data_IF_258208358236
#
_entry.id   IF_258208358236
#
_cell.length_a   1.000
_cell.length_b   1.000
_cell.length_c   1.000
_cell.angle_alpha   90.00
_cell.angle_beta   90.00
_cell.angle_gamma   90.00
#
_symmetry.space_group_name_H-M   'P 1'
#
loop_
_entity.id
_entity.type
_entity.pdbx_description
1 polymer ?
#
# COMPACT_ATOMS: atom_id res chain seq x y z
N UNK A 1 37.01 -51.68 -13.22
CA UNK A 1 37.46 -50.17 -11.84
C UNK A 1 37.47 -49.54 -13.08
N UNK A 2 36.66 -48.50 -12.83
CA UNK A 2 36.35 -47.03 -13.38
C UNK A 2 36.89 -46.06 -12.57
N UNK A 3 37.45 -45.09 -13.30
CA UNK A 3 38.49 -43.62 -13.21
C UNK A 3 37.85 -42.76 -12.80
N UNK A 4 37.37 -42.54 -11.03
CA UNK A 4 37.09 -41.30 -10.77
C UNK A 4 37.79 -39.95 -10.64
N UNK A 5 38.82 -40.32 -11.08
CA UNK A 5 39.64 -39.16 -11.40
C UNK A 5 39.82 -37.84 -12.03
N UNK A 6 38.40 -37.64 -13.12
CA UNK A 6 38.60 -36.93 -13.62
C UNK A 6 37.95 -35.80 -13.32
N UNK A 7 36.53 -36.18 -12.21
CA UNK A 7 35.51 -35.13 -12.17
C UNK A 7 35.96 -34.14 -10.49
N UNK A 8 37.06 -34.28 -10.01
CA UNK A 8 37.29 -33.60 -9.08
C UNK A 8 38.44 -32.33 -10.08
N UNK A 9 38.97 -32.91 -10.86
CA UNK A 9 39.57 -31.32 -11.42
C UNK A 9 38.69 -30.60 -12.07
N UNK A 10 37.73 -30.78 -12.38
CA UNK A 10 36.72 -30.04 -13.10
C UNK A 10 35.95 -29.13 -12.22
N UNK A 11 35.52 -29.13 -10.65
CA UNK A 11 35.31 -28.65 -9.64
C UNK A 11 36.17 -27.57 -8.85
N UNK A 12 37.08 -27.72 -8.76
CA UNK A 12 38.26 -27.39 -8.84
C UNK A 12 39.17 -25.48 -9.45
N UNK A 13 38.73 -26.03 -10.69
CA UNK A 13 38.58 -24.95 -11.65
C UNK A 13 37.62 -24.16 -11.67
N UNK A 14 36.52 -24.77 -11.54
CA UNK A 14 35.40 -23.51 -11.56
C UNK A 14 35.34 -23.16 -10.17
N UNK A 15 36.06 -23.42 -8.98
CA UNK A 15 35.76 -22.53 -7.99
C UNK A 15 36.85 -21.43 -7.77
N UNK A 16 38.34 -21.61 -8.23
CA UNK A 16 39.06 -20.78 -8.42
C UNK A 16 39.32 -19.93 -9.63
N UNK A 17 37.68 -19.73 -10.59
CA UNK A 17 37.24 -18.31 -11.18
C UNK A 17 36.40 -17.41 -10.31
N UNK A 18 36.13 -17.48 -9.14
CA UNK A 18 34.71 -17.03 -8.21
C UNK A 18 35.68 -16.15 -7.73
N UNK A 19 37.59 -16.07 -7.22
CA UNK A 19 38.24 -15.16 -6.18
C UNK A 19 38.83 -14.63 -6.71
N UNK A 20 38.40 -13.70 -8.12
CA UNK A 20 39.37 -12.65 -8.64
C UNK A 20 38.51 -11.36 -9.23
N UNK A 21 37.62 -11.56 -8.83
CA UNK A 21 36.69 -10.15 -8.91
C UNK A 21 36.14 -9.42 -7.68
N UNK A 22 37.30 -9.57 -6.56
CA UNK A 22 37.31 -8.42 -5.64
C UNK A 22 38.47 -7.84 -5.20
N UNK A 23 39.08 -6.89 -6.43
CA UNK A 23 40.45 -6.09 -6.02
C UNK A 23 40.97 -4.95 -6.73
N UNK A 24 40.29 -4.08 -6.02
CA UNK A 24 40.39 -2.64 -6.85
C UNK A 24 39.95 -1.29 -6.38
N UNK A 25 40.96 -1.20 -5.01
CA UNK A 25 40.19 0.37 -4.51
C UNK A 25 41.31 1.35 -4.59
N UNK A 26 41.29 2.06 -5.59
CA UNK A 26 41.83 3.30 -6.03
C UNK A 26 41.43 4.12 -4.52
N UNK A 27 42.11 4.78 -4.11
CA UNK A 27 42.22 5.60 -2.93
C UNK A 27 42.35 7.34 -3.74
N UNK A 28 41.35 8.03 -3.96
CA UNK A 28 40.95 9.46 -4.17
C UNK A 28 40.97 10.15 -2.90
N UNK A 29 42.14 10.93 -2.19
CA UNK A 29 42.11 11.76 -1.52
C UNK A 29 41.21 12.97 -2.59
N UNK A 30 40.03 13.07 -1.44
CA UNK A 30 39.16 14.53 -1.88
C UNK A 30 38.96 15.37 -0.46
N UNK A 31 39.67 16.51 -0.84
CA UNK A 31 39.94 17.45 0.36
C UNK A 31 38.61 18.03 0.65
N UNK A 32 38.01 17.33 1.65
CA UNK A 32 37.01 18.00 2.29
C UNK A 32 36.89 19.23 3.22
N UNK A 33 36.70 20.28 2.57
CA UNK A 33 36.18 21.54 2.26
C UNK A 33 35.54 22.25 3.41
N UNK A 34 35.56 22.35 4.58
CA UNK A 34 34.67 22.82 5.78
C UNK A 34 33.49 23.70 5.35
N UNK A 35 32.47 23.49 5.06
CA UNK A 35 31.10 24.52 5.05
C UNK A 35 30.53 24.80 6.02
N UNK A 36 30.21 25.81 7.25
CA UNK A 36 30.14 26.35 8.14
C UNK A 36 28.71 25.48 8.13
N UNK A 37 28.08 26.13 9.52
CA UNK A 37 26.97 25.61 9.86
C UNK A 37 25.60 26.40 9.17
N UNK A 38 24.78 25.68 8.60
CA UNK A 38 23.97 26.15 8.23
C UNK A 38 22.77 26.33 9.13
N UNK A 39 22.23 27.69 9.09
CA UNK A 39 20.99 28.19 10.28
C UNK A 39 19.91 26.78 9.93
N UNK A 40 19.73 26.17 11.03
CA UNK A 40 18.14 25.54 10.53
C UNK A 40 17.28 26.57 11.46
N UNK A 41 16.93 27.37 10.14
CA UNK A 41 15.47 28.02 10.68
C UNK A 41 14.51 27.08 11.15
N UNK A 42 13.73 27.01 12.20
CA UNK A 42 13.25 26.29 12.82
C UNK A 42 11.75 26.48 12.06
N UNK A 43 11.18 25.71 10.97
CA UNK A 43 9.88 26.67 10.44
C UNK A 43 8.85 26.10 11.88
N UNK A 44 8.57 27.19 12.54
CA UNK A 44 7.34 27.06 13.59
C UNK A 44 6.39 26.85 12.19
N UNK A 45 6.00 25.67 12.84
CA UNK A 45 4.64 24.99 12.25
C UNK A 45 3.02 25.89 12.35
N UNK A 46 2.41 26.49 12.11
CA UNK A 46 1.51 27.02 13.07
C UNK A 46 0.25 26.22 13.33
N UNK A 47 0.10 25.25 14.84
CA UNK A 47 -0.75 24.77 14.82
C UNK A 47 -1.54 24.76 14.41
N UNK A 48 -2.81 24.60 13.54
CA UNK A 48 -3.48 24.76 12.53
C UNK A 48 -4.86 24.14 13.85
N UNK A 49 -5.51 24.55 14.52
CA UNK A 49 -6.13 24.29 15.52
C UNK A 49 -7.69 24.84 15.16
N UNK A 50 -8.14 24.07 14.02
CA UNK A 50 -9.42 24.30 12.86
C UNK A 50 -9.59 23.09 13.61
N UNK A 51 -11.14 23.01 14.65
CA UNK A 51 -11.44 21.73 14.75
C UNK A 51 -12.95 22.19 13.35
N UNK A 52 -11.80 21.08 12.38
CA UNK A 52 -12.60 20.46 10.42
C UNK A 52 -13.36 20.36 11.41
N UNK A 53 -14.93 20.55 11.41
CA UNK A 53 -16.15 19.43 11.41
C UNK A 53 -16.16 19.03 10.14
N UNK A 54 -15.78 18.05 9.95
CA UNK A 54 -15.65 17.21 8.81
C UNK A 54 -17.10 16.80 8.15
N UNK A 55 -17.48 17.40 7.28
CA UNK A 55 -18.91 17.08 7.37
C UNK A 55 -19.40 15.68 6.56
N UNK A 56 -20.61 15.26 6.95
CA UNK A 56 -20.86 13.61 6.47
C UNK A 56 -20.61 13.55 4.95
N UNK A 57 -19.90 12.81 4.39
CA UNK A 57 -20.45 12.83 2.74
C UNK A 57 -20.25 11.53 2.67
N UNK A 58 -20.41 10.93 1.32
CA UNK A 58 -20.31 9.61 0.61
C UNK A 58 -19.11 9.07 1.82
N UNK A 59 -19.55 7.82 2.35
CA UNK A 59 -18.36 7.08 3.02
C UNK A 59 -17.97 7.23 4.57
N UNK A 60 -18.87 8.74 4.68
CA UNK A 60 -17.96 9.14 6.36
C UNK A 60 -19.81 9.24 7.17
N UNK A 61 -19.53 9.27 8.11
CA UNK A 61 -21.19 8.90 9.52
C UNK A 61 -20.26 9.20 10.32
N UNK A 62 -21.07 10.06 11.20
CA UNK A 62 -21.12 10.12 12.75
C UNK A 62 -21.26 9.28 13.93
N UNK A 63 -22.66 7.72 12.86
CA UNK A 63 -21.98 6.64 13.81
C UNK A 63 -21.01 5.74 13.79
N UNK A 64 -20.30 4.88 14.66
CA UNK A 64 -19.24 4.62 15.03
C UNK A 64 -19.37 2.87 13.91
N UNK A 65 -17.87 2.95 13.37
CA UNK A 65 -17.64 1.96 12.71
C UNK A 65 -17.78 0.36 13.69
N UNK A 66 -18.12 -0.44 12.78
CA UNK A 66 -18.36 -1.77 13.02
C UNK A 66 -17.04 -2.39 13.67
N UNK A 67 -17.95 -3.48 15.14
CA UNK A 67 -16.79 -3.69 15.55
C UNK A 67 -15.47 -4.82 14.33
N UNK A 68 -16.16 -5.61 13.73
CA UNK A 68 -15.51 -6.44 12.85
C UNK A 68 -16.39 -5.81 11.11
N UNK A 69 -15.18 -6.47 9.91
CA UNK A 69 -16.16 -6.28 8.51
C UNK A 69 -15.28 -7.69 8.10
N UNK A 70 -16.48 -8.83 7.63
CA UNK A 70 -15.98 -9.99 7.31
C UNK A 70 -15.52 -10.80 8.48
N UNK A 71 -15.55 -10.52 9.75
CA UNK A 71 -15.33 -10.99 10.84
C UNK A 71 -13.86 -10.83 11.28
N UNK A 72 -13.52 -9.74 10.60
CA UNK A 72 -12.14 -9.49 10.89
C UNK A 72 -11.90 -7.85 11.50
N UNK A 73 -11.73 -8.05 13.09
CA UNK A 73 -11.99 -7.09 13.77
C UNK A 73 -11.29 -5.70 13.50
N UNK A 74 -11.96 -4.58 13.59
CA UNK A 74 -11.96 -3.27 13.09
C UNK A 74 -10.92 -2.23 14.03
N UNK A 75 -10.59 -3.06 15.13
CA UNK A 75 -10.03 -1.87 16.49
C UNK A 75 -10.55 -0.41 16.46
N UNK A 76 -11.83 -0.11 15.87
CA UNK A 76 -12.33 0.94 15.90
C UNK A 76 -12.91 1.48 17.47
N UNK A 77 -13.04 2.65 17.83
CA UNK A 77 -13.55 3.52 18.98
C UNK A 77 -14.87 3.99 18.76
N UNK A 78 -15.82 3.18 19.98
CA UNK A 78 -16.90 3.21 20.10
C UNK A 78 -17.61 4.78 20.12
N UNK A 79 -16.69 5.61 20.56
CA UNK A 79 -17.04 7.03 20.77
C UNK A 79 -16.86 8.08 19.75
N UNK A 80 -16.44 7.21 18.82
CA UNK A 80 -16.13 7.97 16.69
C UNK A 80 -17.06 7.94 15.95
N UNK A 81 -17.18 8.57 15.37
CA UNK A 81 -17.11 8.53 13.55
C UNK A 81 -16.85 7.60 12.84
N UNK A 82 -17.14 7.14 11.48
CA UNK A 82 -16.79 5.89 10.51
C UNK A 82 -16.19 6.31 9.40
N UNK A 83 -15.26 6.46 8.81
CA UNK A 83 -14.60 6.45 7.57
C UNK A 83 -14.76 5.31 7.00
N UNK A 84 -15.44 5.25 5.55
CA UNK A 84 -15.03 3.35 5.25
C UNK A 84 -14.35 3.46 4.15
N UNK A 85 -13.71 2.80 3.90
CA UNK A 85 -12.89 2.58 2.67
C UNK A 85 -12.86 1.32 1.38
N UNK A 86 -12.89 1.43 0.51
CA UNK A 86 -13.43 0.80 -0.40
C UNK A 86 -12.12 -0.43 -0.76
N UNK A 87 -12.32 -1.70 -1.13
CA UNK A 87 -11.20 -2.77 -1.70
C UNK A 87 -11.53 -3.24 -2.86
N UNK A 88 -10.92 -3.64 -3.95
CA UNK A 88 -10.92 -4.01 -5.29
C UNK A 88 -9.71 -4.06 -5.67
N UNK A 89 -9.89 -5.77 -5.02
CA UNK A 89 -8.68 -6.96 -5.16
C UNK A 89 -8.96 -8.28 -5.97
N UNK A 90 -8.04 -9.12 -5.87
CA UNK A 90 -8.43 -10.56 -6.83
C UNK A 90 -7.94 -11.73 -5.90
N UNK A 91 -8.88 -12.33 -5.61
CA UNK A 91 -8.95 -13.48 -4.78
C UNK A 91 -8.94 -14.53 -5.30
N UNK A 92 -9.46 -14.81 -6.56
CA UNK A 92 -9.79 -15.92 -7.41
C UNK A 92 -9.02 -16.13 -9.01
N UNK A 93 -8.00 -14.63 -9.24
CA UNK A 93 -7.80 -14.51 -10.34
C UNK A 93 -6.54 -14.71 -10.50
N UNK A 94 -5.39 -14.16 -11.20
CA UNK A 94 -4.05 -14.73 -11.56
C UNK A 94 -3.08 -14.21 -9.98
N UNK A 95 -3.97 -13.14 -9.49
CA UNK A 95 -3.38 -12.68 -8.29
C UNK A 95 -3.99 -12.99 -7.40
N UNK A 96 -5.20 -14.09 -6.98
CA UNK A 96 -5.67 -14.91 -6.02
C UNK A 96 -4.13 -15.37 -4.76
N UNK A 97 -2.95 -15.85 -5.46
CA UNK A 97 -2.40 -16.28 -4.64
C UNK A 97 -1.57 -15.18 -3.51
N UNK A 98 -2.11 -13.55 -4.08
CA UNK A 98 -1.28 -12.70 -3.26
C UNK A 98 -2.49 -11.73 -2.77
N UNK A 99 -3.48 -11.76 -3.36
CA UNK A 99 -4.68 -10.87 -3.03
C UNK A 99 -4.81 -10.54 -1.20
N UNK A 100 -5.42 -11.87 -1.01
CA UNK A 100 -5.43 -12.38 0.64
C UNK A 100 -4.64 -11.84 1.30
N UNK A 101 -3.12 -11.50 1.07
CA UNK A 101 -1.80 -11.15 1.59
C UNK A 101 -2.01 -9.63 1.84
N UNK A 102 -2.28 -9.05 0.55
CA UNK A 102 -2.61 -7.48 0.65
C UNK A 102 -3.44 -7.33 1.68
N UNK A 103 -4.84 -7.87 1.18
CA UNK A 103 -6.05 -7.05 2.36
C UNK A 103 -5.45 -7.39 3.44
N UNK A 104 -5.09 -8.23 3.85
CA UNK A 104 -4.55 -8.45 5.52
C UNK A 104 -3.31 -7.51 5.88
N UNK A 105 -2.39 -7.12 5.21
CA UNK A 105 -2.00 -5.89 5.51
C UNK A 105 -2.18 -4.67 5.26
N UNK A 106 -3.50 -4.23 4.49
CA UNK A 106 -4.14 -3.37 4.87
C UNK A 106 -5.24 -3.21 5.55
N UNK A 107 -5.68 -4.39 6.74
CA UNK A 107 -6.64 -4.33 7.41
C UNK A 107 -5.67 -3.96 8.93
N UNK A 108 -4.53 -5.03 8.72
CA UNK A 108 -3.46 -4.80 10.20
C UNK A 108 -3.27 -3.52 10.08
N UNK A 109 -3.13 -2.14 8.72
CA UNK A 109 -2.44 -0.59 9.25
C UNK A 109 -3.45 -0.28 9.69
N UNK A 110 -5.38 -0.50 9.25
CA UNK A 110 -5.85 0.32 9.86
C UNK A 110 -6.15 -0.11 11.29
N UNK A 111 -6.31 -1.57 11.49
CA UNK A 111 -6.26 -1.81 13.08
C UNK A 111 -5.41 -0.90 13.63
N UNK A 112 -4.22 -1.10 13.53
CA UNK A 112 -2.78 -0.34 14.15
C UNK A 112 -3.75 1.54 14.46
N UNK A 113 -4.11 2.06 12.79
CA UNK A 113 -4.33 3.30 13.20
C UNK A 113 -5.37 3.76 13.81
N UNK A 114 -6.76 2.96 13.82
CA UNK A 114 -7.89 3.10 14.81
C UNK A 114 -7.41 2.64 16.53
N UNK A 115 -6.52 1.91 16.95
CA UNK A 115 -5.65 1.70 18.27
C UNK A 115 -4.65 2.64 18.67
N UNK A 116 -4.29 3.56 17.65
CA UNK A 116 -3.24 4.34 17.59
C UNK A 116 -4.35 6.17 17.63
N UNK A 117 -5.43 5.93 17.79
CA UNK A 117 -6.48 7.41 18.10
C UNK A 117 -7.35 7.43 16.78
N UNK A 118 -6.96 6.65 15.46
CA UNK A 118 -7.59 7.17 14.54
C UNK A 118 -7.04 8.50 13.56
N UNK A 119 -8.14 8.63 13.01
CA UNK A 119 -8.29 10.06 12.06
C UNK A 119 -9.28 11.66 12.52
N UNK A 120 -8.22 11.89 13.40
CA UNK A 120 -9.35 13.13 14.08
C UNK A 120 -10.54 12.26 14.91
N UNK A 121 -11.66 12.64 14.82
CA UNK A 121 -12.70 12.14 15.39
C UNK A 121 -13.36 10.81 14.84
N UNK A 122 -12.53 10.29 14.11
CA UNK A 122 -12.92 9.19 13.52
C UNK A 122 -12.38 8.12 13.31
N UNK A 123 -12.72 6.59 13.22
CA UNK A 123 -12.29 5.26 12.65
C UNK A 123 -12.06 4.91 11.66
N UNK A 124 -11.37 4.31 11.30
CA UNK A 124 -11.48 3.67 9.78
C UNK A 124 -11.91 2.34 9.78
N UNK A 125 -12.63 1.87 8.77
CA UNK A 125 -13.11 0.51 8.42
C UNK A 125 -12.99 0.24 7.22
N UNK A 126 -12.37 -0.68 6.54
CA UNK A 126 -12.29 -1.41 5.13
C UNK A 126 -13.84 -2.16 5.26
N UNK A 127 -14.47 -1.83 3.95
CA UNK A 127 -16.05 -2.81 3.95
C UNK A 127 -15.16 -4.10 3.00
N UNK A 128 -16.76 -5.15 3.10
CA UNK A 128 -15.74 -6.53 2.09
C UNK A 128 -15.38 -5.75 0.86
N UNK A 129 -13.98 -6.98 0.52
CA UNK A 129 -13.38 -6.71 -0.37
C UNK A 129 -14.41 -7.39 -2.02
N UNK A 130 -14.08 -7.21 -3.25
CA UNK A 130 -14.40 -7.02 -4.21
C UNK A 130 -13.77 -7.82 -4.61
N UNK A 131 -13.55 -9.41 -5.30
CA UNK A 131 -13.15 -10.46 -6.40
C UNK A 131 -13.19 -9.73 -7.45
N UNK A 132 -12.33 -8.92 -7.74
CA UNK A 132 -12.40 -8.41 -9.62
C UNK A 132 -11.79 -9.15 -10.43
N UNK A 133 -10.95 -10.63 -9.88
CA UNK A 133 -10.34 -11.78 -10.58
C UNK A 133 -9.60 -10.96 -11.53
N UNK A 134 -8.95 -10.11 -11.57
CA UNK A 134 -7.89 -9.42 -12.18
C UNK A 134 -8.35 -9.36 -13.75
N UNK A 135 -10.00 -8.70 -13.79
CA UNK A 135 -10.84 -8.49 -15.09
C UNK A 135 -11.12 -6.77 -15.13
N UNK A 136 -10.64 -6.45 -15.76
CA UNK A 136 -11.33 -5.05 -15.83
C UNK A 136 -12.54 -4.76 -15.92
N UNK A 137 -13.30 -5.31 -16.36
CA UNK A 137 -15.17 -5.07 -16.41
C UNK A 137 -15.66 -5.62 -14.77
N UNK A 138 -15.04 -6.72 -14.43
CA UNK A 138 -15.19 -7.11 -12.79
C UNK A 138 -15.03 -5.56 -12.07
N UNK A 139 -13.92 -4.90 -12.47
CA UNK A 139 -13.13 -4.32 -11.41
C UNK A 139 -13.83 -2.62 -11.35
N UNK A 140 -14.64 -2.83 -12.57
CA UNK A 140 -15.60 -1.29 -12.63
C UNK A 140 -17.06 -1.88 -11.90
N UNK A 141 -17.05 -3.05 -12.02
CA UNK A 141 -18.51 -3.92 -11.55
C UNK A 141 -18.39 -3.43 -9.78
N UNK A 142 -16.74 -3.75 -9.19
CA UNK A 142 -16.53 -3.77 -7.87
C UNK A 142 -16.96 -2.44 -7.30
N UNK A 143 -16.39 -1.29 -8.42
CA UNK A 143 -16.36 -0.04 -7.96
C UNK A 143 -17.73 0.78 -8.09
N UNK A 144 -18.50 0.43 -9.05
CA UNK A 144 -19.50 0.90 -9.39
C UNK A 144 -20.36 0.18 -8.39
N UNK A 145 -20.04 -0.87 -7.12
CA UNK A 145 -20.64 -1.22 -6.06
C UNK A 145 -20.36 -0.80 -4.90
N UNK A 146 -19.30 -0.44 -4.93
CA UNK A 146 -18.82 0.29 -3.42
C UNK A 146 -19.07 1.84 -3.38
N UNK A 147 -18.86 2.68 -4.37
CA UNK A 147 -18.36 4.05 -5.19
C UNK A 147 -18.95 4.49 -3.61
N UNK A 148 -20.62 4.15 -3.63
CA UNK A 148 -22.07 5.31 -3.12
C UNK A 148 -21.85 5.22 -1.43
N UNK A 149 -20.60 4.30 -0.99
CA UNK A 149 -20.46 3.68 0.11
C UNK A 149 -18.99 3.87 0.85
N UNK A 150 -18.25 4.42 0.25
CA UNK A 150 -16.96 4.44 0.69
C UNK A 150 -16.31 5.53 0.62
N UNK A 151 -15.43 6.60 1.12
CA UNK A 151 -14.73 8.15 1.02
C UNK A 151 -13.78 7.64 0.25
N UNK A 152 -12.96 6.80 -0.45
CA UNK A 152 -11.79 6.44 -0.79
C UNK A 152 -11.92 5.00 -1.42
N UNK A 153 -10.61 4.31 -2.48
CA UNK A 153 -10.65 3.30 -2.16
C UNK A 153 -9.23 3.33 -1.73
N UNK A 154 -9.14 2.30 -0.50
CA UNK A 154 -7.87 1.78 0.34
C UNK A 154 -6.85 0.92 -0.96
N UNK A 155 -7.40 0.20 -1.60
CA UNK A 155 -6.71 -0.38 -2.82
C UNK A 155 -7.36 -0.79 -4.20
N UNK A 156 -6.84 -0.56 -5.24
CA UNK A 156 -7.03 -1.16 -6.41
C UNK A 156 -6.07 -1.43 -7.01
N UNK A 157 -6.31 -2.80 -7.13
CA UNK A 157 -5.77 -3.43 -7.76
C UNK A 157 -5.14 -3.71 -9.37
N UNK A 158 -3.94 -4.09 -9.87
CA UNK A 158 -3.99 -4.26 -11.02
C UNK A 158 -3.95 -2.77 -11.44
N UNK A 159 -3.01 -2.55 -12.54
CA UNK A 159 -2.66 -1.01 -13.72
C UNK A 159 -3.90 -1.40 -14.27
N UNK A 160 -3.85 -2.25 -15.76
CA UNK A 160 -5.03 -2.26 -16.46
C UNK A 160 -6.53 -1.82 -15.84
N UNK A 161 -6.68 -2.67 -14.66
CA UNK A 161 -8.14 -2.42 -13.93
C UNK A 161 -8.65 -1.16 -13.54
N UNK A 162 -6.99 -0.10 -12.80
CA UNK A 162 -7.26 0.30 -12.30
C UNK A 162 -7.47 1.89 -13.32
N UNK A 163 -6.46 1.58 -14.46
CA UNK A 163 -6.80 2.52 -15.57
C UNK A 163 -8.38 2.70 -16.13
N UNK A 164 -9.15 1.57 -16.36
CA UNK A 164 -10.03 1.10 -16.84
C UNK A 164 -11.43 1.87 -16.19
N UNK A 165 -10.79 2.33 -14.97
CA UNK A 165 -12.09 3.10 -14.05
C UNK A 165 -11.47 4.67 -13.71
N UNK A 166 -10.43 4.73 -14.52
CA UNK A 166 -10.05 6.46 -13.84
C UNK A 166 -11.29 7.21 -14.31
N UNK A 167 -12.00 7.46 -15.58
CA UNK A 167 -13.03 8.04 -15.60
C UNK A 167 -13.68 8.39 -14.49
N UNK A 168 -14.61 7.01 -14.62
CA UNK A 168 -15.06 7.12 -13.64
C UNK A 168 -15.29 7.27 -12.30
N UNK A 169 -13.57 7.29 -11.49
CA UNK A 169 -13.46 7.75 -10.51
C UNK A 169 -12.63 9.42 -10.68
N UNK A 170 -12.90 9.82 -11.88
CA UNK A 170 -12.65 11.21 -12.19
C UNK A 170 -13.97 12.01 -11.71
N UNK A 171 -15.26 11.39 -12.22
CA UNK A 171 -16.33 11.90 -12.33
C UNK A 171 -17.16 12.08 -10.72
N UNK A 172 -16.69 10.67 -10.64
CA UNK A 172 -17.27 10.94 -8.93
C UNK A 172 -16.68 11.03 -8.08
N UNK A 173 -15.28 11.93 -8.32
CA UNK A 173 -14.20 12.92 -7.12
C UNK A 173 -13.83 11.71 -6.23
N UNK A 174 -13.41 10.67 -6.44
CA UNK A 174 -12.90 9.18 -6.22
C UNK A 174 -11.45 9.24 -5.85
N UNK A 175 -10.30 9.67 -4.90
CA UNK A 175 -9.49 8.73 -4.36
C UNK A 175 -9.10 7.35 -4.58
N UNK A 176 -8.12 6.82 -5.07
CA UNK A 176 -7.59 5.28 -4.48
C UNK A 176 -6.35 5.08 -4.29
N UNK A 177 -5.70 4.41 -3.60
CA UNK A 177 -4.68 3.99 -3.44
C UNK A 177 -4.11 2.48 -4.56
N UNK A 178 -3.22 3.29 -6.02
CA UNK A 178 -3.24 1.97 -6.72
C UNK A 178 -2.03 1.22 -5.94
N UNK A 179 -2.65 -0.09 -6.12
CA UNK A 179 -1.45 -1.08 -6.16
C UNK A 179 -1.40 -1.87 -7.59
N UNK A 180 -0.27 -0.98 -7.93
CA UNK A 180 0.23 -1.11 -9.55
C UNK A 180 1.60 -1.02 -9.88
N UNK A 181 2.22 -1.67 -10.42
CA UNK A 181 3.45 -1.51 -10.68
C UNK A 181 3.89 -0.44 -11.76
N UNK A 182 2.79 0.20 -12.61
CA UNK A 182 3.22 1.08 -13.74
C UNK A 182 2.09 2.26 -13.79
N UNK A 183 1.35 2.62 -12.71
CA UNK A 183 0.98 4.03 -12.30
C UNK A 183 1.46 5.01 -11.57
N UNK A 184 2.90 4.91 -11.07
CA UNK A 184 3.42 6.62 -10.53
C UNK A 184 4.10 7.29 -12.08
N UNK A 185 3.96 6.92 -12.88
CA UNK A 185 3.73 7.75 -14.15
C UNK A 185 2.73 8.54 -15.14
N UNK A 186 1.41 8.66 -14.02
CA UNK A 186 0.12 9.08 -14.38
C UNK A 186 0.32 10.44 -13.58
#
# INVERSE_FOLDING_TARGET
MKPLRKQGIILFTILALIMVACGGSETAEETVEEAAPEVVETLDSPAVTTASTVETGVGVTSDPCPEAVGGIPTGADPSKGCIYLGLLNDYTGPFGPLGPALETGQRAFWLWANQSGGIGDYSVAIVEGYDTQYNPQKHLEGYKAQRGEVAALAMSLGTPQTQFILDDMDADNMIAAPMSLSLIHI
#
